data_IF_722672525922
#
_entry.id   IF_722672525922
#
_cell.length_a   1.000
_cell.length_b   1.000
_cell.length_c   1.000
_cell.angle_alpha   90.00
_cell.angle_beta   90.00
_cell.angle_gamma   90.00
#
_symmetry.space_group_name_H-M   'P 1'
#
loop_
_entity.id
_entity.type
_entity.pdbx_description
1 polymer ?
#
# COMPACT_ATOMS: atom_id res chain seq x y z
N UNK A 1 18.82 4.64 2.37
CA UNK A 1 18.35 3.49 1.53
C UNK A 1 16.51 3.35 1.86
N UNK A 2 15.83 4.10 0.12
CA UNK A 2 14.49 4.20 0.76
C UNK A 2 13.88 2.99 0.34
N UNK A 3 12.83 2.48 0.73
CA UNK A 3 11.93 1.09 0.78
C UNK A 3 10.19 1.64 0.74
N UNK A 4 9.98 1.18 -0.19
CA UNK A 4 8.74 1.16 -0.67
C UNK A 4 8.00 -0.47 -0.31
N UNK A 5 7.00 -0.23 0.51
CA UNK A 5 5.83 -0.73 1.62
C UNK A 5 4.40 -1.14 0.56
N UNK A 6 3.57 -1.58 0.51
CA UNK A 6 2.09 -2.27 0.13
C UNK A 6 1.57 -3.05 0.62
N UNK A 7 0.31 -2.95 1.39
CA UNK A 7 -0.61 -3.85 2.18
C UNK A 7 -1.33 -3.68 1.56
N UNK A 8 -2.53 -4.54 1.16
CA UNK A 8 -3.68 -4.71 0.80
C UNK A 8 -4.69 -5.57 2.09
N UNK A 9 -5.53 -4.46 2.60
CA UNK A 9 -6.30 -5.38 3.61
C UNK A 9 -7.23 -6.28 3.20
N UNK A 10 -7.92 -7.30 3.52
CA UNK A 10 -9.07 -7.80 3.40
C UNK A 10 -10.22 -6.97 3.73
N UNK A 11 -11.60 -7.40 2.83
CA UNK A 11 -12.69 -6.48 3.36
C UNK A 11 -13.12 -7.44 4.42
N UNK A 12 -13.50 -6.53 5.54
CA UNK A 12 -14.27 -7.02 6.43
C UNK A 12 -15.15 -7.96 6.84
N UNK A 13 -15.52 -8.33 5.51
CA UNK A 13 -16.56 -9.02 5.27
C UNK A 13 -15.95 -10.44 5.15
N UNK A 14 -14.96 -10.57 4.70
CA UNK A 14 -13.91 -12.01 4.40
C UNK A 14 -12.97 -12.18 5.58
N UNK A 15 -13.03 -11.79 6.59
CA UNK A 15 -12.59 -11.62 8.04
C UNK A 15 -12.97 -12.48 9.01
N UNK A 16 -12.35 -13.62 9.31
CA UNK A 16 -12.41 -14.93 10.10
C UNK A 16 -12.77 -14.67 11.37
N UNK A 17 -12.98 -13.50 12.03
CA UNK A 17 -12.80 -13.37 13.77
C UNK A 17 -12.59 -14.57 14.48
N UNK A 18 -12.91 -15.48 13.86
CA UNK A 18 -13.05 -17.24 14.78
C UNK A 18 -11.88 -17.70 14.41
N UNK A 19 -10.98 -17.55 13.13
CA UNK A 19 -9.50 -17.40 12.94
C UNK A 19 -8.29 -16.84 13.11
N UNK A 20 -8.01 -16.51 14.41
CA UNK A 20 -7.41 -15.73 14.62
C UNK A 20 -5.53 -16.18 14.47
N UNK A 21 -5.59 -15.70 12.73
CA UNK A 21 -4.29 -15.72 12.28
C UNK A 21 -3.72 -14.61 11.67
N UNK A 22 -2.49 -14.23 12.40
CA UNK A 22 -2.16 -13.00 12.66
C UNK A 22 -1.63 -12.36 11.04
N UNK A 23 -1.45 -13.13 9.98
CA UNK A 23 -1.54 -13.37 8.63
C UNK A 23 -2.72 -13.20 7.45
N UNK A 24 -4.22 -14.01 8.71
CA UNK A 24 -5.26 -13.09 7.49
C UNK A 24 -5.60 -12.42 7.66
N UNK A 25 -5.99 -11.39 7.92
CA UNK A 25 -6.05 -9.86 7.79
C UNK A 25 -5.55 -9.13 6.37
N UNK A 26 -4.96 -9.67 5.78
CA UNK A 26 -4.46 -9.26 4.48
C UNK A 26 -4.78 -10.17 3.24
N UNK A 27 -5.29 -9.50 2.54
CA UNK A 27 -4.72 -10.22 1.22
C UNK A 27 -3.93 -10.37 0.68
N UNK A 28 -2.89 -9.24 0.59
CA UNK A 28 -0.97 -9.14 0.68
C UNK A 28 -0.61 -8.06 1.41
N UNK A 29 0.41 -8.63 1.65
CA UNK A 29 1.87 -7.89 2.77
C UNK A 29 2.89 -8.30 1.68
N UNK A 30 4.00 -7.44 1.66
CA UNK A 30 5.12 -7.28 0.48
C UNK A 30 5.85 -8.00 1.98
N UNK A 31 5.77 -7.60 2.93
CA UNK A 31 6.12 -7.72 4.38
C UNK A 31 6.80 -9.29 4.57
N UNK A 32 5.50 -10.40 4.25
CA UNK A 32 5.61 -12.00 3.60
C UNK A 32 6.53 -12.50 2.79
N UNK A 33 6.90 -11.71 1.74
CA UNK A 33 7.32 -12.03 0.36
C UNK A 33 9.11 -12.55 1.23
N UNK A 34 9.96 -13.26 0.31
CA UNK A 34 10.97 -13.59 0.57
C UNK A 34 12.63 -12.71 0.66
N UNK A 35 11.89 -11.55 -0.07
CA UNK A 35 13.09 -9.90 0.15
C UNK A 35 12.00 -8.79 -0.19
N UNK A 36 11.29 -8.48 1.02
CA UNK A 36 10.48 -7.40 1.04
C UNK A 36 10.88 -6.35 1.23
N UNK A 37 12.09 -5.82 1.26
CA UNK A 37 13.03 -4.74 0.63
C UNK A 37 13.17 -4.70 -0.66
N UNK A 38 13.51 -5.18 -1.63
CA UNK A 38 13.98 -5.48 -2.85
C UNK A 38 12.93 -4.75 -4.35
N UNK A 39 11.67 -4.35 -3.86
CA UNK A 39 10.86 -3.91 -4.60
C UNK A 39 10.61 -2.64 -4.91
N UNK A 40 10.64 -1.80 -6.23
CA UNK A 40 10.55 -0.68 -6.49
C UNK A 40 8.36 -0.48 -7.18
N UNK A 41 8.20 0.74 -6.82
CA UNK A 41 6.89 1.34 -7.29
C UNK A 41 6.41 0.30 -8.62
N UNK A 42 7.32 -0.11 -9.33
CA UNK A 42 6.80 -0.96 -10.59
C UNK A 42 6.28 -1.95 -10.53
N UNK A 43 7.18 -2.89 -9.32
CA UNK A 43 6.73 -4.04 -8.70
C UNK A 43 5.13 -4.16 -8.29
N UNK A 44 4.96 -2.81 -7.23
CA UNK A 44 3.61 -2.64 -6.96
C UNK A 44 2.40 -2.09 -7.86
N UNK A 45 2.92 -1.48 -9.18
CA UNK A 45 1.93 -1.48 -9.87
C UNK A 45 0.95 -2.51 -10.51
N UNK A 46 2.51 -3.45 -10.71
CA UNK A 46 2.45 -5.02 -10.66
C UNK A 46 1.00 -6.01 -10.17
N UNK A 47 1.40 -5.99 -8.57
CA UNK A 47 1.02 -6.62 -7.89
C UNK A 47 -0.64 -5.85 -7.70
N UNK A 48 -1.09 -4.59 -7.48
CA UNK A 48 -2.02 -3.70 -7.57
C UNK A 48 -3.12 -4.09 -8.81
N UNK A 49 -2.76 -4.76 -10.17
CA UNK A 49 -2.82 -4.94 -11.16
C UNK A 49 -3.68 -6.35 -10.94
N UNK A 50 -3.00 -7.55 -10.65
CA UNK A 50 -3.39 -8.99 -10.06
C UNK A 50 -4.77 -8.47 -9.48
N UNK A 51 -4.63 -7.96 -8.08
CA UNK A 51 -5.94 -7.75 -7.60
C UNK A 51 -7.02 -6.35 -8.02
N UNK A 52 -6.82 -6.17 -9.12
CA UNK A 52 -7.85 -5.51 -9.76
C UNK A 52 -8.23 -4.29 -9.53
N UNK A 53 -6.75 -3.70 -8.64
CA UNK A 53 -6.64 -2.61 -7.79
C UNK A 53 -6.82 -1.43 -9.09
N UNK A 54 -7.19 -0.42 -9.29
CA UNK A 54 -6.99 1.11 -9.94
C UNK A 54 -6.70 2.23 -9.36
N UNK A 55 -5.40 2.30 -9.30
CA UNK A 55 -4.89 3.45 -8.38
C UNK A 55 -4.48 4.72 -9.22
N UNK A 56 -4.45 6.30 -9.18
CA UNK A 56 -4.41 7.18 -10.03
C UNK A 56 -2.98 7.39 -10.28
N UNK A 57 -2.03 7.30 -10.92
CA UNK A 57 -0.37 7.48 -11.03
C UNK A 57 0.17 8.96 -10.57
N UNK A 58 -0.83 9.72 -10.38
CA UNK A 58 -0.42 10.86 -9.15
C UNK A 58 0.04 10.45 -7.90
N UNK A 59 -0.58 8.79 -7.06
CA UNK A 59 -0.29 8.69 -6.16
C UNK A 59 1.35 7.79 -6.31
N UNK A 60 1.31 6.93 -7.15
CA UNK A 60 2.84 6.77 -7.21
C UNK A 60 3.66 7.93 -7.59
N UNK A 61 3.55 9.05 -8.19
CA UNK A 61 4.44 9.79 -8.50
C UNK A 61 5.00 10.94 -7.06
N UNK A 62 3.79 11.16 -6.32
CA UNK A 62 3.59 11.40 -4.82
C UNK A 62 4.42 10.55 -4.01
N UNK A 63 4.38 9.88 -3.93
CA UNK A 63 4.98 8.47 -3.28
C UNK A 63 6.43 8.62 -3.36
N UNK A 64 6.88 8.48 -4.96
CA UNK A 64 8.33 8.68 -5.44
C UNK A 64 9.47 9.78 -4.79
N UNK A 65 8.09 11.42 -5.57
CA UNK A 65 8.84 12.88 -4.73
C UNK A 65 9.00 12.83 -3.49
N UNK A 66 8.12 11.88 -2.87
CA UNK A 66 8.28 11.75 -0.96
C UNK A 66 9.86 11.18 -0.98
N UNK A 67 9.76 10.15 -1.55
CA UNK A 67 11.21 9.36 -1.19
C UNK A 67 12.15 10.27 -1.28
N UNK A 68 12.30 10.83 -2.72
CA UNK A 68 13.08 11.35 -3.78
C UNK A 68 13.93 12.65 -2.01
N UNK A 69 13.03 13.65 -1.61
CA UNK A 69 12.79 14.37 -0.94
C UNK A 69 13.17 14.23 0.63
N UNK A 70 12.87 12.69 1.05
CA UNK A 70 13.28 12.06 2.45
C UNK A 70 12.58 12.94 2.97
N UNK A 71 11.03 12.87 2.37
CA UNK A 71 9.74 13.10 3.73
C UNK A 71 9.05 12.38 4.25
N UNK A 72 9.27 12.08 6.02
CA UNK A 72 8.84 11.25 6.60
C UNK A 72 7.74 11.72 7.33
N UNK A 73 6.89 11.46 7.39
CA UNK A 73 5.41 10.98 8.44
C UNK A 73 4.15 11.84 7.70
N UNK A 74 4.54 11.46 6.68
CA UNK A 74 3.03 12.36 5.42
C UNK A 74 2.12 11.51 5.27
N UNK A 75 0.92 11.53 5.88
CA UNK A 75 -0.13 10.50 5.51
C UNK A 75 -1.22 11.33 4.73
N UNK A 76 -1.63 10.58 3.59
CA UNK A 76 -2.38 10.77 2.62
C UNK A 76 -3.63 9.87 2.29
N UNK A 77 -4.89 10.38 2.50
CA UNK A 77 -5.82 9.06 2.28
C UNK A 77 -6.32 9.81 1.45
N UNK A 78 -7.41 8.88 0.10
CA UNK A 78 -8.09 9.08 -1.16
C UNK A 78 -8.62 8.36 -1.13
N UNK A 79 -9.80 9.50 -1.76
CA UNK A 79 -11.19 8.61 -1.82
C UNK A 79 -11.34 8.08 -3.16
N UNK A 80 -12.76 7.40 -3.52
CA UNK A 80 -13.05 6.89 -5.03
C UNK A 80 -13.41 7.73 -5.79
N UNK A 81 -14.00 8.75 -5.22
CA UNK A 81 -14.16 10.17 -6.06
C UNK A 81 -12.90 10.97 -6.57
N UNK A 82 -11.78 10.38 -6.50
CA UNK A 82 -10.46 11.28 -6.52
C UNK A 82 -10.10 12.09 -6.02
N UNK A 83 -10.88 12.54 -4.69
CA UNK A 83 -10.71 13.49 -3.98
C UNK A 83 -9.46 13.36 -2.64
N UNK A 84 -8.47 13.76 -2.00
CA UNK A 84 -7.93 13.59 -0.83
C UNK A 84 -8.00 14.19 0.07
N UNK A 85 -7.52 13.57 1.31
CA UNK A 85 -7.32 14.53 2.53
C UNK A 85 -5.55 13.97 3.14
N UNK A 86 -5.11 14.68 3.48
CA UNK A 86 -3.71 14.79 3.95
C UNK A 86 -3.92 14.60 5.91
N UNK A 87 -3.09 14.58 6.63
CA UNK A 87 -3.39 14.45 8.17
C UNK A 87 -1.85 14.82 8.15
N UNK A 88 -1.52 15.62 9.11
CA UNK A 88 -0.56 15.97 10.32
C UNK A 88 -0.68 14.90 11.32
N UNK A 89 1.02 14.22 11.30
CA UNK A 89 1.19 13.23 12.37
C UNK A 89 1.72 14.12 13.80
#
# INVERSE_FOLDING_TARGET
MQYFFLVIEKPAELVDDAMQVEDDDHLYSNLHERDPFGHDLDYYRAVLRNFQIVVPESMFTEVERDAERNVGNRVVDHQVDGSFTQREL
#
